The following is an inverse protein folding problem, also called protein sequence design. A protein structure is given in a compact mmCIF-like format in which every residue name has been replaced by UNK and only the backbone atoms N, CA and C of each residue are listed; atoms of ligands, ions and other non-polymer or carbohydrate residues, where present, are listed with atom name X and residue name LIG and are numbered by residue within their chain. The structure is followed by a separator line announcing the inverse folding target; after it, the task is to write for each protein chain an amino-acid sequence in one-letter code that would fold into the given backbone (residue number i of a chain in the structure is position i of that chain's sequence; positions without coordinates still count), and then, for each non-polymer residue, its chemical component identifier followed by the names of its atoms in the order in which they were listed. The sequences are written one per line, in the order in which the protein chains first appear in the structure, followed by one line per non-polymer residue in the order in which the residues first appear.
data_IF_325382156761
#
_entry.id   IF_325382156761
#
_cell.length_a   1.000
_cell.length_b   1.000
_cell.length_c   1.000
_cell.angle_alpha   90.00
_cell.angle_beta   90.00
_cell.angle_gamma   90.00
#
_symmetry.space_group_name_H-M   'P 1'
#
loop_
_entity.id
_entity.type
_entity.pdbx_description
1 polymer ?
#
# COMPACT_ATOMS: atom_id res chain seq x y z
N UNK A 1 14.08 6.76 8.99
CA UNK A 1 13.04 6.82 7.95
C UNK A 1 12.35 5.42 7.21
N UNK A 2 11.14 5.68 7.22
CA UNK A 2 10.33 4.33 6.96
C UNK A 2 9.78 4.13 5.71
N UNK A 3 10.18 3.33 4.83
CA UNK A 3 9.59 3.07 3.47
C UNK A 3 8.81 1.60 3.54
N UNK A 4 8.02 1.91 2.52
CA UNK A 4 6.42 1.20 2.29
C UNK A 4 6.20 1.16 1.00
N UNK A 5 6.17 -0.37 -0.08
CA UNK A 5 5.68 0.10 -0.79
C UNK A 5 4.47 -1.53 -0.64
N UNK A 6 3.33 -0.73 -1.48
CA UNK A 6 2.14 -1.47 -1.59
C UNK A 6 2.01 -2.17 -2.99
N UNK A 7 1.52 -3.31 -3.16
CA UNK A 7 1.65 -4.77 -4.30
C UNK A 7 0.07 -4.66 -4.50
N UNK A 8 -0.22 -4.80 -5.84
CA UNK A 8 -1.04 -5.70 -6.29
C UNK A 8 -1.16 -5.77 -8.01
N UNK A 9 -2.08 -6.67 -8.39
CA UNK A 9 -1.92 -7.13 -9.43
C UNK A 9 -1.67 -6.00 -10.63
N UNK A 10 -2.28 -4.52 -10.63
CA UNK A 10 -2.15 -4.10 -12.24
C UNK A 10 -1.91 -2.69 -11.41
N UNK A 11 -1.86 -2.40 -10.38
CA UNK A 11 -1.10 -1.21 -9.72
C UNK A 11 -2.02 0.03 -10.32
N UNK A 12 -3.82 0.20 -10.51
CA UNK A 12 -4.45 0.75 -10.74
C UNK A 12 -5.63 1.24 -9.79
N UNK A 13 -6.23 -0.43 -8.87
CA UNK A 13 -6.67 0.12 -7.87
C UNK A 13 -6.66 -0.30 -6.73
N UNK A 14 -6.23 -0.84 -6.47
CA UNK A 14 -5.96 -1.51 -4.74
C UNK A 14 -4.78 -0.96 -4.15
N UNK A 15 -3.33 -1.08 -4.88
CA UNK A 15 -2.31 -0.74 -4.23
C UNK A 15 -2.02 1.11 -4.36
N UNK A 16 -2.49 1.87 -5.44
CA UNK A 16 -2.88 3.05 -5.12
C UNK A 16 -3.57 3.67 -4.15
N UNK A 17 -4.39 2.97 -3.89
CA UNK A 17 -5.78 3.47 -3.10
C UNK A 17 -4.76 3.44 -1.59
N UNK A 18 -4.19 2.21 -1.54
CA UNK A 18 -3.38 2.01 0.06
C UNK A 18 -2.42 3.84 0.22
N UNK A 19 -1.56 3.70 -1.36
CA UNK A 19 -0.68 5.01 -0.86
C UNK A 19 -1.10 5.92 -0.78
N UNK A 20 -2.90 6.48 -1.68
CA UNK A 20 -3.28 7.48 -0.97
C UNK A 20 -3.52 7.82 0.04
N UNK A 21 -4.40 6.83 0.69
CA UNK A 21 -5.11 6.51 2.18
C UNK A 21 -3.73 7.10 3.37
N UNK A 22 -2.73 6.23 3.01
CA UNK A 22 -1.63 6.32 3.72
C UNK A 22 -0.74 7.83 3.88
N UNK A 23 -0.56 8.00 2.31
CA UNK A 23 0.24 9.55 2.21
C UNK A 23 -0.66 10.86 3.06
N UNK A 24 -2.54 10.52 3.03
CA UNK A 24 -3.01 11.51 3.91
C UNK A 24 -3.08 11.62 4.91
N UNK A 25 -2.29 10.00 5.82
CA UNK A 25 -2.79 9.93 7.22
C UNK A 25 -1.23 10.77 7.58
N UNK A 26 -0.27 10.40 6.98
CA UNK A 26 1.16 11.14 7.00
C UNK A 26 0.95 12.68 7.12
N UNK A 27 0.10 13.13 6.05
CA UNK A 27 -0.13 14.46 6.00
C UNK A 27 -0.41 15.49 7.16
N UNK A 28 -1.85 15.06 7.32
CA UNK A 28 -2.54 15.47 8.47
C UNK A 28 -1.67 15.15 10.16
N UNK A 29 -0.74 14.39 9.96
CA UNK A 29 -0.16 14.24 11.80
C UNK A 29 1.56 15.14 11.01
N UNK A 30 1.77 15.89 9.89
CA UNK A 30 3.23 16.13 9.49
C UNK A 30 4.19 15.21 9.70
N UNK A 31 4.16 14.64 9.14
CA UNK A 31 5.24 12.81 9.22
C UNK A 31 5.64 12.59 8.19
N UNK A 32 5.36 13.14 6.89
CA UNK A 32 5.40 13.23 5.64
C UNK A 32 7.22 12.78 5.24
N UNK A 33 7.93 13.87 5.89
CA UNK A 33 9.39 13.34 6.34
C UNK A 33 9.89 12.24 6.77
N UNK A 34 9.04 11.65 7.38
CA UNK A 34 9.73 10.50 7.91
C UNK A 34 9.60 8.87 7.13
N UNK A 35 8.57 9.32 6.03
CA UNK A 35 8.47 7.96 5.40
C UNK A 35 8.48 8.33 3.93
N UNK A 36 8.76 7.57 3.44
CA UNK A 36 8.90 7.36 1.72
C UNK A 36 7.72 6.30 1.45
N UNK A 37 6.47 6.44 0.78
CA UNK A 37 5.44 5.45 0.53
C UNK A 37 5.61 5.62 -1.00
N UNK A 38 5.03 4.42 -1.53
CA UNK A 38 4.97 4.17 -3.10
C UNK A 38 4.21 3.07 -3.48
N UNK A 39 3.85 2.42 -4.33
CA UNK A 39 2.95 1.41 -5.03
C UNK A 39 3.51 0.85 -6.52
N UNK A 40 3.32 -0.34 -6.67
CA UNK A 40 3.11 -1.21 -7.62
C UNK A 40 2.51 -2.13 -8.09
N UNK A 41 3.02 -2.87 -9.19
CA UNK A 41 1.78 -4.22 -9.49
C UNK A 41 2.87 -5.25 -9.97
N UNK A 42 2.34 -6.25 -10.25
CA UNK A 42 2.68 -7.52 -10.56
C UNK A 42 3.60 -8.12 -11.82
N UNK A 43 2.24 -7.22 -12.55
CA UNK A 43 2.66 -7.73 -13.83
C UNK A 43 2.57 -6.41 -15.13
N UNK A 44 2.64 -5.26 -14.76
CA UNK A 44 3.16 -4.29 -15.56
C UNK A 44 1.99 -3.85 -16.30
N UNK A 45 0.87 -4.64 -16.91
CA UNK A 45 0.16 -4.20 -17.87
C UNK A 45 -0.56 -3.00 -18.02
N UNK A 46 -0.34 -2.02 -17.00
CA UNK A 46 -0.95 -0.31 -16.98
C UNK A 46 0.45 0.07 -16.80
N UNK A 47 1.39 -0.28 -17.03
CA UNK A 47 2.95 0.71 -16.75
C UNK A 47 2.78 1.94 -17.16
N UNK A 48 2.61 3.17 -16.66
CA UNK A 48 2.17 4.47 -17.34
C UNK A 48 0.97 5.01 -17.23
N UNK A 49 0.11 4.15 -16.45
CA UNK A 49 -1.57 4.78 -16.73
C UNK A 49 -2.03 5.34 -15.48
N UNK A 50 -2.90 6.26 -14.89
CA UNK A 50 -3.41 7.04 -13.98
C UNK A 50 -4.12 5.80 -13.54
N UNK A 51 -4.43 5.71 -11.75
CA UNK A 51 -5.16 5.10 -11.60
C UNK A 51 -6.51 5.01 -12.19
N UNK A 52 -7.19 4.13 -11.72
CA UNK A 52 -8.67 3.88 -12.38
C UNK A 52 -9.69 4.57 -11.82
N UNK A 53 -9.77 5.21 -12.34
CA UNK A 53 -11.01 6.69 -12.46
C UNK A 53 -12.14 6.32 -10.99
N UNK A 54 -12.25 5.16 -10.50
CA UNK A 54 -13.33 4.72 -9.51
C UNK A 54 -12.30 5.55 -8.43
N UNK A 55 -11.26 4.51 -8.55
CA UNK A 55 -10.02 4.37 -7.32
C UNK A 55 -9.64 5.81 -6.90
N UNK A 56 -9.70 7.06 -8.39
CA UNK A 56 -9.14 8.08 -8.00
C UNK A 56 -10.09 9.45 -7.29
N UNK A 57 -11.38 8.50 -8.00
CA UNK A 57 -12.99 9.30 -7.30
C UNK A 57 -13.22 8.67 -5.52
N UNK A 58 -12.81 7.55 -5.52
CA UNK A 58 -13.22 7.27 -3.88
C UNK A 58 -11.89 8.00 -2.82
N UNK A 59 -10.53 8.03 -3.37
CA UNK A 59 -9.28 8.89 -2.73
C UNK A 59 -9.50 10.47 -2.80
N UNK A 60 -10.16 11.22 -3.50
CA UNK A 60 -10.78 12.38 -4.11
C UNK A 60 -11.54 12.78 -3.19
N UNK A 61 -12.55 11.43 -2.74
CA UNK A 61 -13.37 12.17 -1.70
C UNK A 61 -13.31 11.69 -0.04
N UNK A 62 -12.11 11.50 0.06
CA UNK A 62 -11.53 10.88 1.39
C UNK A 62 -10.60 12.38 1.83
N UNK A 63 -10.23 13.31 0.58
CA UNK A 63 -8.98 14.01 0.68
C UNK A 63 -7.75 13.45 0.77
N UNK A 64 -7.61 11.98 -0.29
CA UNK A 64 -6.05 11.10 -0.23
C UNK A 64 -5.79 10.95 -1.66
N UNK A 65 -6.36 12.18 -2.52
CA UNK A 65 -5.92 12.22 -3.99
C UNK A 65 -4.20 12.80 -3.68
N UNK A 66 -3.76 12.01 -5.34
CA UNK A 66 -2.21 12.47 -5.72
C UNK A 66 -1.91 11.76 -7.15
N UNK A 67 -1.04 12.35 -7.46
CA UNK A 67 -0.29 12.13 -8.59
C UNK A 67 -0.25 10.79 -9.02
N UNK A 68 -0.96 9.54 -9.05
CA UNK A 68 -0.21 8.28 -9.45
C UNK A 68 0.30 8.14 -10.94
N UNK A 69 1.20 7.15 -11.21
CA UNK A 69 1.53 6.44 -12.27
C UNK A 69 1.86 5.29 -12.14
N UNK A 70 1.24 4.23 -12.64
CA UNK A 70 1.69 3.06 -12.52
C UNK A 70 2.46 2.29 -13.07
N UNK A 71 3.19 1.36 -12.13
CA UNK A 71 4.62 0.86 -12.80
C UNK A 71 4.53 -0.81 -11.67
N UNK A 72 5.44 -1.42 -12.39
CA UNK A 72 5.72 -2.82 -12.33
C UNK A 72 6.83 -2.78 -11.09
N UNK A 73 6.27 -3.53 -10.27
CA UNK A 73 7.72 -3.71 -9.15
C UNK A 73 9.44 -4.52 -9.69
N UNK A 74 10.32 -3.97 -9.28
CA UNK A 74 11.20 -4.06 -9.90
C UNK A 74 11.91 -4.80 -8.48
N UNK A 75 13.36 -5.47 -9.29
CA UNK A 75 14.15 -6.06 -7.87
C UNK A 75 15.34 -5.20 -6.86
N UNK A 76 15.14 -4.24 -7.49
CA UNK A 76 15.65 -3.41 -6.47
C UNK A 76 14.59 -2.72 -5.50
N UNK A 77 13.42 -2.95 -5.72
CA UNK A 77 12.38 -2.73 -4.93
C UNK A 77 12.43 -3.35 -3.36
N UNK A 78 13.09 -4.65 -3.21
CA UNK A 78 12.88 -5.86 -2.56
C UNK A 78 14.36 -5.54 -1.04
N UNK A 79 14.80 -4.26 -1.78
CA UNK A 79 16.19 -4.08 -1.17
C UNK A 79 15.84 -2.69 -0.83
N UNK A 80 15.24 -2.18 -1.43
CA UNK A 80 15.45 -0.45 -1.25
C UNK A 80 13.83 -0.29 -0.14
N UNK A 81 13.01 -0.80 0.04
CA UNK A 81 11.57 -1.23 1.02
C UNK A 81 11.93 -1.49 2.17
N UNK A 82 11.34 -1.28 3.31
CA UNK A 82 11.47 -1.91 4.74
C UNK A 82 9.99 -3.03 4.77
N UNK A 83 8.62 -2.19 4.21
CA UNK A 83 7.86 -2.99 3.87
C UNK A 83 6.95 -3.14 2.49
N UNK A 84 7.11 -4.49 2.67
CA UNK A 84 6.15 -5.12 1.13
C UNK A 84 4.82 -5.22 1.25
N UNK A 85 4.14 -4.92 0.76
CA UNK A 85 2.67 -5.33 1.09
C UNK A 85 1.73 -5.74 0.05
N UNK A 86 1.18 -6.74 -0.07
CA UNK A 86 0.60 -7.15 -1.09
C UNK A 86 -1.37 -7.63 -0.63
N UNK A 87 -1.68 -6.86 -1.62
CA UNK A 87 -2.95 -6.65 -1.65
C UNK A 87 -3.72 -8.61 -0.89
N UNK A 88 -3.55 -9.54 -1.58
CA UNK A 88 -3.67 -10.93 -1.51
C UNK A 88 -3.17 -11.96 -1.99
N UNK A 89 -2.95 -13.07 -1.77
CA UNK A 89 -1.90 -14.51 -1.81
C UNK A 89 -1.70 -14.43 -3.79
N UNK A 90 -2.77 -14.32 -4.26
CA UNK A 90 -1.99 -14.45 -5.43
C UNK A 90 -0.89 -13.14 -6.44
N UNK A 91 -0.84 -12.31 -5.41
CA UNK A 91 0.19 -11.19 -5.62
C UNK A 91 1.62 -11.64 -4.99
N UNK A 92 1.26 -12.02 -3.62
CA UNK A 92 2.13 -12.49 -3.44
C UNK A 92 3.20 -14.00 -3.78
N UNK A 93 2.51 -14.77 -3.80
CA UNK A 93 3.03 -16.06 -5.12
C UNK A 93 2.95 -15.35 -6.47
N UNK A 94 2.45 -14.33 -7.17
CA UNK A 94 3.13 -13.82 -8.39
C UNK A 94 4.55 -12.81 -8.20
N UNK A 95 4.96 -12.73 -7.24
CA UNK A 95 6.04 -12.36 -6.39
C UNK A 95 7.26 -13.09 -6.57
N UNK A 96 6.64 -14.71 -5.64
CA UNK A 96 7.12 -15.54 -5.31
C UNK A 96 8.29 -16.06 -6.15
N UNK A 97 6.99 -16.51 -7.21
CA UNK A 97 7.30 -17.06 -8.62
C UNK A 97 8.50 -16.04 -9.56
N UNK A 98 8.17 -14.95 -9.75
CA UNK A 98 9.01 -13.79 -10.32
C UNK A 98 10.38 -13.65 -10.12
N UNK A 99 10.20 -14.06 -8.46
CA UNK A 99 12.39 -12.82 -7.69
C UNK A 99 12.09 -14.27 -6.75
N UNK A 100 12.40 -15.52 -6.85
CA UNK A 100 12.56 -16.63 -6.33
C UNK A 100 13.74 -16.29 -5.14
N UNK A 101 14.35 -15.45 -5.31
CA UNK A 101 15.77 -14.69 -4.82
C UNK A 101 15.17 -14.14 -3.53
N UNK A 102 14.03 -13.35 -3.71
CA UNK A 102 13.44 -12.61 -2.85
C UNK A 102 12.33 -12.99 -1.89
N UNK A 103 11.93 -14.76 -2.26
CA UNK A 103 10.66 -15.25 -1.42
C UNK A 103 10.74 -14.73 0.15
N UNK A 104 9.92 -14.74 0.69
CA UNK A 104 9.59 -14.24 2.01
C UNK A 104 9.90 -12.34 2.61
N UNK A 105 10.34 -11.56 1.25
CA UNK A 105 10.50 -10.21 1.00
C UNK A 105 9.29 -9.67 1.44
N UNK A 106 8.28 -9.89 0.53
CA UNK A 106 6.50 -9.22 0.93
C UNK A 106 5.69 -10.03 1.70
N UNK A 107 4.41 -10.04 2.47
CA UNK A 107 3.49 -9.98 3.13
C UNK A 107 2.27 -9.61 2.66
N UNK A 108 1.36 -10.50 3.15
CA UNK A 108 -0.23 -10.13 3.04
C UNK A 108 -0.07 -8.34 4.11
N UNK A 109 -0.76 -7.66 3.33
CA UNK A 109 -1.03 -6.29 4.10
C UNK A 109 -2.16 -6.87 5.47
N UNK A 110 -3.49 -7.39 5.43
CA UNK A 110 -4.01 -7.54 6.54
C UNK A 110 -3.31 -8.47 7.99
N UNK A 111 -3.14 -9.44 7.20
CA UNK A 111 -2.07 -10.95 7.82
C UNK A 111 -0.52 -10.13 8.92
N UNK A 112 0.02 -9.05 8.08
CA UNK A 112 1.18 -8.25 8.47
C UNK A 112 0.82 -7.45 9.74
N UNK A 113 -0.38 -6.78 9.53
CA UNK A 113 -1.04 -5.89 10.41
C UNK A 113 -1.93 -6.79 11.77
N UNK A 114 -2.00 -7.80 11.63
CA UNK A 114 -2.67 -8.60 12.52
C UNK A 114 -4.22 -8.84 12.31
N UNK A 115 -5.01 -8.62 11.38
CA UNK A 115 -6.47 -8.59 10.88
C UNK A 115 -6.67 -10.53 10.45
N UNK A 116 -5.63 -11.05 10.73
CA UNK A 116 -5.85 -12.40 10.21
C UNK A 116 -5.30 -12.93 8.92
N UNK A 117 -5.76 -13.84 8.09
CA UNK A 117 -5.78 -14.60 6.66
C UNK A 117 -6.84 -13.98 5.62
N UNK A 118 -7.02 -12.40 5.76
CA UNK A 118 -7.95 -12.08 5.01
C UNK A 118 -7.02 -11.40 4.23
N UNK A 119 -8.10 -11.50 2.82
CA UNK A 119 -7.54 -10.37 1.78
C UNK A 119 -8.47 -9.27 0.93
N UNK A 120 -7.78 -8.64 0.23
CA UNK A 120 -8.24 -7.01 0.08
C UNK A 120 -8.62 -7.49 -1.15
N UNK A 121 -10.02 -7.67 -1.66
CA UNK A 121 -10.89 -8.49 -2.79
C UNK A 121 -10.45 -7.32 -4.17
N UNK A 122 -10.24 -7.68 -5.18
CA UNK A 122 -10.08 -6.57 -6.33
C UNK A 122 -11.46 -6.22 -7.17
N UNK A 123 -11.62 -4.90 -7.14
CA UNK A 123 -12.64 -4.06 -7.33
C UNK A 123 -12.83 -4.29 -8.61
N UNK A 124 -12.03 -4.50 -9.46
CA UNK A 124 -11.96 -4.03 -10.66
C UNK A 124 -13.06 -4.07 -12.03
N UNK A 125 -13.64 -5.67 -11.21
CA UNK A 125 -14.93 -5.86 -12.05
C UNK A 125 -16.34 -5.86 -11.26
N UNK A 126 -15.77 -4.95 -10.12
CA UNK A 126 -17.08 -4.10 -9.43
C UNK A 126 -17.52 -3.21 -9.51
N UNK A 127 -18.70 -2.72 -8.84
CA UNK A 127 -18.90 -1.48 -8.65
C UNK A 127 -18.71 -0.22 -7.63
N UNK A 128 -18.64 0.73 -7.57
CA UNK A 128 -18.52 1.69 -6.93
C UNK A 128 -18.22 1.34 -5.06
N UNK A 129 -19.68 0.37 -5.40
CA UNK A 129 -19.79 0.22 -3.20
C UNK A 129 -18.78 -0.95 -3.11
N UNK A 130 -17.63 -2.02 -3.85
CA UNK A 130 -16.51 -2.63 -3.99
C UNK A 130 -15.00 -1.54 -3.99
N UNK A 131 -15.08 -0.27 -4.38
CA UNK A 131 -14.03 -0.14 -4.50
C UNK A 131 -14.20 0.98 -2.93
N UNK A 132 -15.22 1.55 -2.54
CA UNK A 132 -15.69 2.09 -1.34
C UNK A 132 -15.55 0.83 -0.11
N UNK A 133 -15.63 -0.04 -0.26
CA UNK A 133 -15.35 -1.02 0.81
C UNK A 133 -14.14 -1.44 0.79
N UNK A 134 -13.27 -1.68 -0.24
CA UNK A 134 -11.92 -1.53 -0.16
C UNK A 134 -11.09 -0.62 0.38
N UNK A 135 -11.58 0.76 0.27
CA UNK A 135 -11.30 1.98 0.86
C UNK A 135 -11.23 1.67 2.20
N UNK A 136 -12.34 1.35 3.15
CA UNK A 136 -12.26 0.63 3.96
C UNK A 136 -12.17 0.15 5.07
N UNK A 137 -11.86 -0.90 4.24
CA UNK A 137 -10.92 -2.07 5.16
C UNK A 137 -9.31 -1.74 5.05
N UNK A 138 -9.15 -0.62 3.53
CA UNK A 138 -7.49 -0.57 3.83
C UNK A 138 -7.31 0.65 4.80
N UNK A 139 -8.32 1.35 4.70
CA UNK A 139 -8.13 2.59 6.05
C UNK A 139 -8.26 2.22 7.07
N UNK A 140 -9.15 0.86 8.23
CA UNK A 140 -8.79 0.72 9.27
C UNK A 140 -7.22 -0.30 9.17
N UNK A 141 -7.13 -0.55 8.36
CA UNK A 141 -6.26 -1.33 8.38
C UNK A 141 -4.69 -0.76 8.36
N UNK A 142 -4.63 0.61 7.67
CA UNK A 142 -3.49 1.61 7.84
C UNK A 142 -3.50 1.81 9.41
N UNK A 143 -4.63 2.42 9.53
CA UNK A 143 -4.51 3.36 10.77
C UNK A 143 -4.02 2.59 11.77
N UNK A 144 -3.92 1.52 11.90
CA UNK A 144 -3.77 0.55 12.94
C UNK A 144 -1.69 0.62 12.65
N UNK A 145 -1.69 0.08 11.25
CA UNK A 145 0.05 0.27 11.07
C UNK A 145 0.68 1.92 11.38
N UNK A 146 -0.16 2.95 11.08
CA UNK A 146 0.24 4.36 11.54
C UNK A 146 0.32 4.46 12.76
N UNK A 147 -0.30 3.72 13.78
CA UNK A 147 -0.63 4.08 15.04
C UNK A 147 0.66 3.77 15.88
N UNK A 148 1.04 2.26 15.21
CA UNK A 148 2.28 1.34 15.70
C UNK A 148 3.73 2.04 15.41
N UNK A 149 3.43 3.17 14.07
CA UNK A 149 4.88 3.62 13.59
C UNK A 149 4.97 5.12 14.34
N UNK A 150 4.15 5.65 14.30
CA UNK A 150 3.59 6.96 15.89
C UNK A 150 4.56 6.50 16.70
N UNK A 151 4.03 6.16 17.53
CA UNK A 151 4.03 5.42 18.96
C UNK A 151 5.90 5.14 18.60
N UNK A 152 6.37 4.44 17.78
CA UNK A 152 7.66 4.06 17.71
C UNK A 152 8.67 5.53 17.34
N UNK A 153 8.46 6.13 16.82
CA UNK A 153 8.82 7.58 16.38
C UNK A 153 8.81 8.47 17.20
N UNK A 154 7.55 8.64 18.48
CA UNK A 154 7.13 9.19 19.69
C UNK A 154 8.72 9.17 20.33
N UNK A 155 8.85 7.70 20.50
CA UNK A 155 9.66 6.66 21.98
C UNK A 155 11.26 7.00 21.30
N UNK A 156 11.44 7.06 20.12
CA UNK A 156 13.06 7.63 20.07
C UNK A 156 13.28 9.14 19.97
N UNK A 157 12.39 9.85 20.10
CA UNK A 157 12.74 11.55 20.67
C UNK A 157 13.15 11.27 22.12
N UNK A 158 12.12 10.91 23.23
CA UNK A 158 12.04 10.91 24.07
C UNK A 158 13.72 10.22 24.91
N UNK A 159 13.96 9.16 24.35
CA UNK A 159 15.28 8.38 24.66
C UNK A 159 16.81 9.13 24.50
N UNK A 160 16.56 10.32 23.77
CA UNK A 160 17.13 11.26 22.93
C UNK A 160 17.68 12.93 23.86
N UNK A 161 16.40 12.92 24.44
CA UNK A 161 16.91 14.55 25.50
C UNK A 161 17.11 14.48 26.82
#
# INVERSE_FOLDING_TARGET
MTRILFVCAGNICRSPMAEGIFRRMLREHGLERAFEVDSCGTGGWHAGESADPRTRQVLARNDADFLHVARQIRVEDFTHFDHIWTMERTNLRDLERAFPAHSGKARLLLEALGFGFLEIPDPYYGDMADFEAVYATLEQALETFFQKQAEENGQGREANS
#
